data_IF_866598207186
#
_entry.id   IF_866598207186
#
_cell.length_a   1.000
_cell.length_b   1.000
_cell.length_c   1.000
_cell.angle_alpha   90.00
_cell.angle_beta   90.00
_cell.angle_gamma   90.00
#
_symmetry.space_group_name_H-M   'P 1'
#
loop_
_entity.id
_entity.type
_entity.pdbx_description
1 polymer ?
#
# COMPACT_ATOMS: atom_id res chain seq x y z
N UNK A 1 17.00 17.75 -14.75
CA UNK A 1 16.37 16.52 -13.69
C UNK A 1 14.83 16.50 -13.60
N UNK A 2 14.77 14.86 -13.58
CA UNK A 2 13.16 15.02 -13.39
C UNK A 2 12.30 15.20 -12.04
N UNK A 3 12.10 15.77 -11.22
CA UNK A 3 11.61 15.63 -9.84
C UNK A 3 10.48 14.28 -10.14
N UNK A 4 10.28 13.24 -9.15
CA UNK A 4 9.10 12.66 -9.33
C UNK A 4 8.98 12.37 -7.52
N UNK A 5 7.24 12.85 -7.47
CA UNK A 5 6.78 12.63 -6.20
C UNK A 5 6.61 10.90 -5.54
N UNK A 6 6.50 10.70 -5.10
CA UNK A 6 5.96 9.86 -4.47
C UNK A 6 5.41 9.55 -3.06
N UNK A 7 4.63 8.25 -2.90
CA UNK A 7 3.57 8.15 -1.44
C UNK A 7 4.00 6.49 -0.93
N UNK A 8 4.02 6.06 0.15
CA UNK A 8 4.08 4.73 0.62
C UNK A 8 3.07 4.56 2.01
N UNK A 9 2.29 3.50 2.04
CA UNK A 9 1.61 3.62 2.92
C UNK A 9 2.48 2.82 4.14
N UNK A 10 2.29 2.87 5.69
CA UNK A 10 2.99 2.12 6.23
C UNK A 10 1.95 1.85 7.71
N UNK A 11 1.32 0.53 6.97
CA UNK A 11 -0.02 -0.18 8.15
C UNK A 11 0.42 -0.89 9.10
N UNK A 12 -0.28 -0.55 10.26
CA UNK A 12 0.22 -1.51 11.38
C UNK A 12 -1.20 -2.22 12.14
N UNK A 13 -0.46 -3.03 12.86
CA UNK A 13 -1.80 -3.94 13.63
C UNK A 13 -2.08 -2.96 14.74
N UNK A 14 -1.12 -2.13 15.16
CA UNK A 14 -1.92 -0.65 16.38
C UNK A 14 -1.10 0.09 16.31
N UNK A 15 -1.57 1.60 16.03
CA UNK A 15 -1.08 3.03 16.09
C UNK A 15 0.09 2.66 17.34
N UNK A 16 -0.78 2.38 19.08
CA UNK A 16 0.24 2.60 20.30
C UNK A 16 1.20 1.70 20.18
N UNK A 17 1.09 0.38 19.65
CA UNK A 17 1.82 -0.73 20.04
C UNK A 17 2.03 -1.38 18.62
N UNK A 18 2.84 -0.93 18.01
CA UNK A 18 2.80 -1.81 16.37
C UNK A 18 3.96 -3.12 16.90
N UNK A 19 3.48 -3.84 16.55
CA UNK A 19 3.98 -5.66 16.38
C UNK A 19 4.43 -6.03 15.27
N UNK A 20 3.45 -5.98 14.02
CA UNK A 20 3.24 -6.04 12.85
C UNK A 20 2.98 -5.15 11.45
N UNK A 21 3.42 -5.14 10.25
CA UNK A 21 3.33 -4.17 9.77
C UNK A 21 3.04 -4.88 8.16
N UNK A 22 2.01 -4.22 7.36
CA UNK A 22 2.22 -4.87 6.12
C UNK A 22 3.18 -4.35 4.92
N UNK A 23 3.16 -5.32 4.49
CA UNK A 23 4.16 -4.63 3.33
C UNK A 23 4.00 -5.91 2.24
N UNK A 24 4.57 -5.54 0.67
CA UNK A 24 4.21 -6.16 -0.46
C UNK A 24 5.38 -6.88 -0.88
N UNK A 25 5.21 -7.96 -1.57
CA UNK A 25 6.58 -8.35 -2.32
C UNK A 25 6.74 -8.06 -3.68
N UNK A 26 7.85 -7.29 -3.74
CA UNK A 26 8.04 -7.13 -5.68
C UNK A 26 7.80 -8.60 -6.57
N UNK A 27 6.86 -8.38 -7.57
CA UNK A 27 6.77 -9.04 -8.67
C UNK A 27 8.16 -9.40 -9.90
N UNK A 28 8.20 -7.99 -9.91
CA UNK A 28 9.14 -7.76 -11.37
C UNK A 28 10.30 -6.86 -10.75
N UNK A 29 11.47 -6.49 -11.83
CA UNK A 29 12.52 -5.96 -12.09
C UNK A 29 13.64 -6.27 -10.80
N UNK A 30 14.52 -5.05 -10.64
CA UNK A 30 16.40 -5.35 -9.97
C UNK A 30 15.94 -5.86 -8.67
N UNK A 31 14.50 -5.73 -7.79
CA UNK A 31 14.47 -6.19 -6.71
C UNK A 31 13.55 -7.04 -6.44
N UNK A 32 13.38 -7.70 -7.41
CA UNK A 32 12.31 -9.23 -7.36
C UNK A 32 12.23 -9.77 -5.98
N UNK A 33 11.42 -10.30 -5.43
CA UNK A 33 11.32 -11.24 -4.50
C UNK A 33 11.79 -9.86 -3.04
N UNK A 34 11.90 -8.71 -3.16
CA UNK A 34 12.08 -7.79 -1.92
C UNK A 34 11.05 -7.15 -1.36
N UNK A 35 10.97 -6.77 -0.44
CA UNK A 35 9.84 -6.65 0.49
C UNK A 35 9.54 -5.02 0.00
N UNK A 36 8.77 -4.30 -0.28
CA UNK A 36 8.35 -2.76 -0.22
C UNK A 36 6.92 -2.37 0.28
N UNK A 37 7.00 -1.05 1.28
CA UNK A 37 5.64 -0.72 1.38
C UNK A 37 4.62 -0.25 0.24
N UNK A 38 3.62 -0.72 0.19
CA UNK A 38 2.05 -0.15 -0.56
C UNK A 38 2.17 1.55 -1.30
N UNK A 39 2.33 1.64 -1.97
CA UNK A 39 1.90 2.95 -2.82
C UNK A 39 2.99 3.04 -4.23
N UNK A 40 2.52 4.64 -4.89
CA UNK A 40 3.28 4.93 -5.50
C UNK A 40 3.64 6.67 -6.10
N UNK A 41 3.64 6.78 -7.25
CA UNK A 41 3.53 8.02 -7.82
C UNK A 41 2.46 9.15 -7.63
N UNK A 42 2.36 10.05 -6.78
CA UNK A 42 1.41 11.41 -7.03
C UNK A 42 0.85 11.25 -8.26
N UNK A 43 -0.28 11.80 -8.66
CA UNK A 43 -0.24 11.98 -10.14
C UNK A 43 -0.44 13.64 -10.05
N UNK A 44 -0.93 14.19 -11.36
CA UNK A 44 -1.16 15.40 -11.36
C UNK A 44 -2.91 15.72 -10.92
N UNK A 45 -2.57 16.86 -10.05
CA UNK A 45 -3.90 17.40 -9.25
C UNK A 45 -4.21 16.77 -8.12
N UNK A 46 -3.20 15.58 -7.34
CA UNK A 46 -3.62 15.05 -6.09
C UNK A 46 -2.66 15.47 -5.00
N UNK A 47 -3.62 15.93 -4.00
CA UNK A 47 -2.84 15.63 -2.57
C UNK A 47 -2.03 14.23 -2.40
N UNK A 48 -1.32 14.54 -1.58
CA UNK A 48 -0.45 13.26 -1.16
C UNK A 48 -1.47 12.54 -0.39
N UNK A 49 -2.36 12.98 0.29
CA UNK A 49 -3.66 11.85 1.09
C UNK A 49 -4.35 10.96 -0.20
N UNK A 50 -4.76 12.27 -0.84
CA UNK A 50 -5.64 11.35 -2.18
C UNK A 50 -4.82 10.13 -2.81
N UNK A 51 -3.73 10.57 -3.42
CA UNK A 51 -2.68 9.92 -4.21
C UNK A 51 -2.44 8.58 -3.21
N UNK A 52 -2.08 8.10 -1.73
CA UNK A 52 -1.79 7.31 -1.30
C UNK A 52 -3.09 6.55 -0.73
N UNK A 53 -4.13 7.14 -0.66
CA UNK A 53 -5.44 5.91 -0.67
C UNK A 53 -5.78 5.39 -2.20
N UNK A 54 -5.61 5.89 -2.90
CA UNK A 54 -5.59 5.40 -4.42
C UNK A 54 -4.87 4.67 -4.78
N UNK A 55 -3.61 4.40 -4.42
CA UNK A 55 -2.19 3.69 -4.24
C UNK A 55 -2.90 2.27 -3.93
N UNK A 56 -3.01 2.38 -2.76
CA UNK A 56 -3.37 1.30 -1.62
C UNK A 56 -4.80 0.81 -2.29
N UNK A 57 -5.74 1.26 -2.87
CA UNK A 57 -6.78 1.00 -2.70
C UNK A 57 -6.38 0.12 -4.56
N UNK A 58 -6.15 0.34 -5.74
CA UNK A 58 -5.86 -0.14 -6.59
C UNK A 58 -4.59 -1.41 -6.47
N UNK A 59 -3.50 -1.33 -5.70
CA UNK A 59 -2.37 -2.66 -5.79
C UNK A 59 -3.59 -3.50 -5.15
N UNK A 60 -4.26 -3.40 -3.47
CA UNK A 60 -5.22 -4.38 -2.92
C UNK A 60 -6.43 -4.85 -4.03
N UNK A 61 -6.99 -4.30 -5.09
CA UNK A 61 -7.68 -5.02 -5.40
C UNK A 61 -6.98 -5.36 -7.09
N UNK A 62 -5.66 -5.45 -7.01
CA UNK A 62 -5.56 -6.04 -7.76
C UNK A 62 -4.93 -7.37 -7.62
N UNK A 63 -5.03 -7.60 -6.57
CA UNK A 63 -4.72 -9.21 -5.59
C UNK A 63 -5.87 -10.22 -5.72
N UNK A 64 -5.76 -11.28 -6.07
CA UNK A 64 -6.27 -12.69 -5.78
C UNK A 64 -6.03 -13.02 -3.96
N UNK A 65 -6.75 -12.57 -3.41
CA UNK A 65 -6.53 -12.79 -1.74
C UNK A 65 -6.81 -14.34 -1.54
N UNK A 66 -5.61 -14.95 -0.48
CA UNK A 66 -5.76 -16.00 0.45
C UNK A 66 -7.45 -16.04 1.03
N UNK A 67 -7.94 -16.80 1.44
CA UNK A 67 -9.56 -16.81 2.41
C UNK A 67 -9.13 -16.27 3.72
N UNK A 68 -7.60 -16.82 4.13
CA UNK A 68 -7.32 -16.48 5.54
C UNK A 68 -6.72 -14.72 5.34
N UNK A 69 -6.25 -14.20 4.63
CA UNK A 69 -6.28 -12.86 4.67
C UNK A 69 -7.47 -11.58 4.48
N UNK A 70 -8.40 -12.18 3.78
CA UNK A 70 -9.52 -11.35 3.32
C UNK A 70 -10.13 -10.41 4.35
N UNK A 71 -10.03 -11.35 5.61
CA UNK A 71 -10.40 -10.20 6.43
C UNK A 71 -9.29 -9.13 7.23
N UNK A 72 -7.89 -9.78 7.16
CA UNK A 72 -7.40 -8.20 7.24
C UNK A 72 -7.50 -7.43 6.12
N UNK A 73 -7.24 -7.63 4.48
CA UNK A 73 -7.83 -6.50 3.31
C UNK A 73 -9.10 -5.77 3.70
N UNK A 74 -9.99 -6.57 4.39
CA UNK A 74 -11.54 -5.56 4.38
C UNK A 74 -11.30 -4.66 5.44
N UNK A 75 -10.77 -4.80 6.61
CA UNK A 75 -10.17 -3.70 7.64
C UNK A 75 -9.19 -2.58 7.19
N UNK A 76 -8.37 -3.08 6.10
CA UNK A 76 -7.75 -2.33 5.60
C UNK A 76 -8.12 -0.81 4.84
N UNK A 77 -9.34 -1.52 3.93
CA UNK A 77 -10.51 -0.58 2.93
C UNK A 77 -11.49 -0.10 3.65
N UNK A 78 -11.74 -0.60 4.86
CA UNK A 78 -13.00 0.43 5.65
C UNK A 78 -11.76 1.67 6.60
N UNK A 79 -10.94 1.33 6.38
CA UNK A 79 -10.00 2.60 7.30
C UNK A 79 -9.27 3.66 5.68
N UNK A 80 -10.18 3.63 4.12
CA UNK A 80 -10.05 4.28 3.38
C UNK A 80 -11.07 4.74 3.43
N UNK A 81 -11.95 4.76 3.80
CA UNK A 81 -13.59 5.30 3.12
C UNK A 81 -13.22 6.95 3.70
#
# INVERSE_FOLDING_TARGET
MKTIRVVAAVICDSIEHKTKIFSTARGYGKFKGGWEFPGGKIEAGETPQQAVVREIREELDAVQWLPADVTLIDKIKSCMA
#
